data_IF_221977815502
#
_entry.id   IF_221977815502
#
_cell.length_a   1.000
_cell.length_b   1.000
_cell.length_c   1.000
_cell.angle_alpha   90.00
_cell.angle_beta   90.00
_cell.angle_gamma   90.00
#
_symmetry.space_group_name_H-M   'P 1'
#
loop_
_entity.id
_entity.type
_entity.pdbx_description
1 polymer ?
#
# COMPACT_ATOMS: atom_id res chain seq x y z
N UNK A 1 -5.11 10.50 -6.07
CA UNK A 1 -6.50 10.32 -6.60
C UNK A 1 -7.15 9.56 -6.05
N UNK A 2 -8.33 10.26 -6.60
CA UNK A 2 -9.88 9.59 -6.16
C UNK A 2 -9.96 8.52 -5.73
N UNK A 3 -10.26 7.76 -4.64
CA UNK A 3 -11.19 6.58 -4.63
C UNK A 3 -12.71 6.24 -4.61
N UNK A 4 -13.12 5.14 -5.57
CA UNK A 4 -14.45 5.12 -5.16
C UNK A 4 -14.79 3.80 -4.35
N UNK A 5 -14.81 3.93 -3.25
CA UNK A 5 -15.20 2.29 -2.49
C UNK A 5 -14.33 2.26 -1.39
N UNK A 6 -13.86 1.20 -0.90
CA UNK A 6 -13.32 0.31 0.16
C UNK A 6 -12.33 -0.40 -0.22
N UNK A 7 -12.15 -0.59 -1.33
CA UNK A 7 -11.42 -2.20 -1.98
C UNK A 7 -10.68 -1.41 -3.87
N UNK A 8 -9.33 -1.46 -3.52
CA UNK A 8 -8.41 -1.35 -5.03
C UNK A 8 -7.86 -2.29 -5.28
N UNK A 9 -7.53 -2.17 -6.85
CA UNK A 9 -6.80 -3.48 -7.19
C UNK A 9 -5.74 -2.47 -8.14
N UNK A 10 -4.56 -2.94 -7.81
CA UNK A 10 -3.39 -2.44 -8.66
C UNK A 10 -2.20 -3.35 -9.47
N UNK A 11 -1.34 -3.04 -10.11
CA UNK A 11 -0.08 -3.64 -10.43
C UNK A 11 0.99 -2.75 -10.06
N UNK A 12 1.75 -3.57 -10.04
CA UNK A 12 3.35 -2.29 -9.95
C UNK A 12 4.78 -3.47 -10.66
N UNK A 13 5.38 -3.24 -11.05
CA UNK A 13 6.68 -3.13 -11.44
C UNK A 13 7.74 -2.29 -10.98
N UNK A 14 8.35 -2.65 -10.20
CA UNK A 14 9.32 -2.14 -9.68
C UNK A 14 10.49 -2.66 -8.72
N UNK A 15 11.62 -2.39 -8.93
CA UNK A 15 12.75 -3.00 -7.97
C UNK A 15 12.73 -3.42 -6.24
N UNK A 16 11.92 -2.03 -5.25
CA UNK A 16 11.54 -2.03 -4.41
C UNK A 16 10.91 -1.12 -4.16
N UNK A 17 10.39 -1.08 -2.66
CA UNK A 17 9.48 0.41 -2.03
C UNK A 17 8.68 0.74 -2.81
N UNK A 18 7.28 -0.27 -3.16
CA UNK A 18 6.09 0.39 -3.65
C UNK A 18 5.59 0.22 -2.34
N UNK A 19 5.40 2.09 -2.57
CA UNK A 19 4.80 2.98 -1.41
C UNK A 19 3.40 3.64 -1.99
N UNK A 20 2.14 3.23 -0.99
CA UNK A 20 1.10 3.70 -1.23
C UNK A 20 0.41 4.63 0.11
N UNK A 21 -0.01 5.53 0.00
CA UNK A 21 -0.45 6.39 1.27
C UNK A 21 -2.57 6.48 0.71
N UNK A 22 -3.09 6.32 1.81
CA UNK A 22 -4.33 6.42 2.17
C UNK A 22 -4.59 7.57 2.80
N UNK A 23 -4.97 8.72 1.75
CA UNK A 23 -5.26 10.14 2.46
C UNK A 23 -7.15 10.43 2.30
N UNK A 24 -7.47 11.37 3.64
CA UNK A 24 -8.89 12.04 3.08
C UNK A 24 -9.20 13.32 2.44
N UNK A 25 -7.59 13.74 1.79
CA UNK A 25 -7.87 14.13 0.52
C UNK A 25 -7.28 14.39 -0.25
N UNK A 26 -6.95 15.38 -1.42
CA UNK A 26 -6.22 15.25 -2.64
C UNK A 26 -4.46 15.53 -2.22
N UNK A 27 -4.58 15.91 -1.45
CA UNK A 27 -2.79 16.13 -0.74
C UNK A 27 -2.39 15.22 0.43
N UNK A 28 -1.27 15.04 0.84
CA UNK A 28 -0.81 14.49 2.15
C UNK A 28 -1.79 14.92 3.30
N UNK A 29 -2.24 14.22 3.91
CA UNK A 29 -3.02 14.38 5.03
C UNK A 29 -2.80 13.66 6.16
N UNK A 30 -2.93 14.88 7.50
CA UNK A 30 -2.79 13.86 8.95
C UNK A 30 -4.20 13.80 9.85
N UNK A 31 -4.42 12.26 10.00
CA UNK A 31 -3.56 11.27 9.54
C UNK A 31 -4.03 10.55 7.77
N UNK A 32 -2.82 9.15 7.87
CA UNK A 32 -2.73 9.10 6.82
C UNK A 32 -2.16 7.40 6.65
N UNK A 33 -2.58 6.46 5.53
CA UNK A 33 -1.78 4.75 6.18
C UNK A 33 -1.14 5.18 4.75
N UNK A 34 0.39 4.50 5.23
CA UNK A 34 1.16 4.50 4.69
C UNK A 34 1.51 3.21 4.70
N UNK A 35 1.09 2.25 3.38
CA UNK A 35 1.74 0.73 3.00
C UNK A 35 2.43 0.97 2.02
N UNK A 36 3.65 0.00 2.73
CA UNK A 36 4.88 -0.31 1.97
C UNK A 36 5.04 -1.64 1.51
N UNK A 37 5.46 -1.69 0.56
CA UNK A 37 5.33 -3.33 -0.28
C UNK A 37 6.72 -3.32 -0.92
N UNK A 38 7.10 -4.81 -0.62
CA UNK A 38 8.76 -4.93 -0.95
C UNK A 38 9.90 -3.26 -0.43
N UNK A 39 9.49 -3.19 0.59
CA UNK A 39 10.27 -2.13 1.55
C UNK A 39 11.68 -2.87 1.79
N UNK A 40 12.53 -2.39 2.47
CA UNK A 40 13.74 -2.81 2.99
C UNK A 40 14.60 -3.68 1.86
N UNK A 41 15.05 -3.30 0.97
CA UNK A 41 15.26 -3.43 -0.13
C UNK A 41 14.83 -5.00 -1.29
N UNK A 42 13.09 -4.86 -0.91
CA UNK A 42 12.52 -5.81 -1.52
C UNK A 42 12.49 -7.28 -0.20
N UNK A 43 12.39 -6.72 0.76
CA UNK A 43 12.25 -8.01 2.32
C UNK A 43 10.96 -8.27 2.86
N UNK A 44 10.96 -6.70 3.11
CA UNK A 44 9.62 -6.56 4.25
C UNK A 44 8.41 -5.61 3.48
N UNK A 45 6.85 -5.44 3.87
CA UNK A 45 6.09 -4.96 3.86
C UNK A 45 5.62 -4.29 5.26
N UNK A 46 5.08 -3.22 4.97
CA UNK A 46 4.54 -2.57 6.12
C UNK A 46 3.05 -1.68 6.24
N UNK A 47 2.71 -1.02 7.35
CA UNK A 47 1.58 -0.79 7.63
C UNK A 47 1.88 0.55 8.43
N UNK A 48 2.02 1.90 7.86
CA UNK A 48 2.30 2.79 8.93
C UNK A 48 1.28 3.94 8.81
N UNK A 49 1.28 4.37 10.49
CA UNK A 49 0.36 5.22 10.11
C UNK A 49 0.94 7.18 10.58
N UNK A 50 0.49 7.36 9.73
CA UNK A 50 1.41 9.24 10.14
C UNK A 50 2.82 9.47 9.73
N UNK A 51 3.73 8.97 9.18
CA UNK A 51 5.04 9.46 9.30
C UNK A 51 5.51 8.74 10.71
N UNK A 52 4.99 7.80 11.29
CA UNK A 52 5.24 7.75 12.63
C UNK A 52 5.56 6.05 13.06
N UNK A 53 5.57 5.01 13.97
CA UNK A 53 6.17 3.94 14.08
C UNK A 53 5.23 2.85 12.96
N UNK A 54 5.39 1.98 12.76
CA UNK A 54 5.10 0.60 11.74
C UNK A 54 3.89 0.00 12.75
N UNK A 55 2.93 0.11 12.46
CA UNK A 55 1.59 -0.71 13.19
C UNK A 55 1.62 -2.08 13.23
N UNK A 56 1.81 -2.36 11.52
CA UNK A 56 2.71 -3.86 11.25
C UNK A 56 3.47 -3.60 10.30
N UNK A 57 4.49 -5.29 10.31
CA UNK A 57 5.44 -5.30 9.37
C UNK A 57 5.68 -6.97 9.62
N UNK A 58 5.30 -7.33 8.17
CA UNK A 58 5.79 -8.65 7.78
C UNK A 58 7.15 -8.82 7.09
N UNK A 59 7.39 -10.20 6.90
CA UNK A 59 9.09 -10.50 5.75
C UNK A 59 8.06 -10.97 4.81
N UNK A 60 8.27 -10.54 3.59
CA UNK A 60 7.93 -10.17 2.21
C UNK A 60 8.97 -10.11 1.13
N UNK A 61 9.82 -11.19 1.07
CA UNK A 61 10.66 -11.24 0.61
C UNK A 61 11.17 -11.31 -1.34
N UNK A 62 11.34 -10.72 -1.70
CA UNK A 62 11.09 -10.37 -3.05
C UNK A 62 9.72 -10.45 -3.35
N UNK A 63 8.65 -8.93 -2.56
CA UNK A 63 7.55 -9.15 -2.89
C UNK A 63 7.22 -8.70 -3.99
N UNK A 64 7.92 -6.98 -4.35
CA UNK A 64 7.75 -6.78 -5.81
C UNK A 64 8.71 -7.06 -7.00
N UNK A 65 8.96 -6.82 -8.12
CA UNK A 65 10.06 -7.21 -9.35
C UNK A 65 9.50 -6.06 -10.27
N UNK A 66 10.81 -5.88 -10.43
CA UNK A 66 11.27 -4.57 -11.84
C UNK A 66 11.11 -5.62 -13.30
N UNK A 67 11.32 -6.47 -13.73
CA UNK A 67 10.77 -7.82 -14.76
C UNK A 67 9.93 -7.93 -14.62
N UNK A 68 8.72 -7.93 -14.10
CA UNK A 68 7.84 -8.80 -13.24
C UNK A 68 6.69 -7.99 -13.06
N UNK A 69 5.44 -7.56 -13.53
CA UNK A 69 4.20 -7.13 -12.89
C UNK A 69 3.58 -7.52 -12.51
N UNK A 70 3.69 -7.32 -10.97
CA UNK A 70 2.81 -8.61 -9.59
C UNK A 70 1.65 -7.56 -9.65
N UNK A 71 0.63 -8.13 -9.24
CA UNK A 71 -0.74 -7.66 -8.83
C UNK A 71 -1.33 -7.37 -7.50
N UNK A 72 -1.79 -6.82 -6.73
CA UNK A 72 -2.27 -6.64 -5.61
C UNK A 72 -3.19 -5.69 -5.79
N UNK A 73 -4.31 -5.75 -3.99
CA UNK A 73 -4.97 -5.43 -4.06
C UNK A 73 -5.10 -5.25 -2.55
N UNK A 74 -6.05 -3.91 -2.25
CA UNK A 74 -6.05 -3.21 -0.80
C UNK A 74 -7.54 -2.74 -0.39
N UNK A 75 -7.81 -3.36 0.57
CA UNK A 75 -9.33 -3.02 1.27
C UNK A 75 -8.90 -2.25 2.61
N UNK A 76 -9.81 -1.33 2.89
CA UNK A 76 -9.64 -0.51 4.30
C UNK A 76 -10.95 -0.39 4.49
N UNK A 77 -11.81 -1.11 4.33
CA UNK A 77 -13.26 -1.04 5.23
C UNK A 77 -13.13 -1.27 6.75
N UNK A 78 -13.85 -0.33 6.93
CA UNK A 78 -14.16 0.23 8.44
C UNK A 78 -12.90 0.54 8.85
N UNK A 79 -12.29 0.72 8.71
CA UNK A 79 -10.99 0.69 9.29
C UNK A 79 -9.62 -0.28 9.87
N UNK A 80 -10.17 -1.48 8.73
CA UNK A 80 -9.46 -2.83 8.56
C UNK A 80 -8.46 -2.41 6.95
N UNK A 81 -7.83 -2.28 7.15
CA UNK A 81 -6.53 -2.40 6.29
C UNK A 81 -5.87 -3.59 5.74
N UNK A 82 -6.23 -4.35 4.74
CA UNK A 82 -5.36 -5.35 4.19
C UNK A 82 -4.91 -5.67 2.86
N UNK A 83 -4.01 -6.11 2.90
CA UNK A 83 -2.92 -5.89 1.62
C UNK A 83 -2.54 -7.17 1.22
N UNK A 84 -2.88 -7.81 0.28
CA UNK A 84 -2.87 -9.23 -0.45
C UNK A 84 -1.86 -8.71 -1.97
N UNK A 85 -1.48 -10.30 -2.28
CA UNK A 85 -1.39 -10.32 -3.94
C UNK A 85 -3.04 -10.82 -4.18
N UNK A 86 -3.04 -10.51 -5.59
CA UNK A 86 -4.56 -11.06 -6.25
C UNK A 86 -4.40 -12.19 -6.36
N UNK A 87 -6.18 -12.41 -6.03
CA UNK A 87 -6.36 -13.74 -5.75
C UNK A 87 -6.39 -14.47 -4.51
N UNK A 88 -5.26 -13.99 -4.01
CA UNK A 88 -4.37 -14.55 -2.48
C UNK A 88 -5.29 -14.04 -1.72
N UNK A 89 -5.14 -14.60 -0.12
CA UNK A 89 -5.31 -14.18 1.46
C UNK A 89 -4.49 -12.97 1.76
N UNK A 90 -5.10 -12.13 2.73
CA UNK A 90 -4.30 -11.12 2.97
C UNK A 90 -2.60 -11.63 3.61
N UNK A 91 -1.85 -10.97 2.80
CA UNK A 91 -0.64 -11.24 3.67
C UNK A 91 0.14 -10.30 4.62
N UNK A 92 -1.05 -8.69 4.83
CA UNK A 92 -0.51 -8.04 5.56
C UNK A 92 -1.72 -7.35 6.06
N UNK A 93 -2.38 -7.42 7.22
CA UNK A 93 -3.03 -6.70 7.47
C UNK A 93 -3.03 -5.72 9.32
N UNK A 94 -4.07 -4.65 8.90
CA UNK A 94 -4.12 -4.00 10.58
C UNK A 94 -5.25 -3.34 10.90
N UNK A 95 -6.01 -3.53 11.68
CA UNK A 95 -7.29 -2.41 12.02
C UNK A 95 -6.95 -1.59 12.95
N UNK A 96 -7.21 0.03 12.49
CA UNK A 96 -7.06 0.95 13.44
C UNK A 96 -8.25 0.61 13.99
N UNK A 97 -8.07 1.29 15.68
CA UNK A 97 -8.90 1.36 16.59
C UNK A 97 -9.66 2.57 16.55
N UNK A 98 -8.58 4.25 15.54
CA UNK A 98 -9.97 5.22 15.40
C UNK A 98 -9.96 5.45 14.18
N UNK A 99 -10.46 4.81 13.13
CA UNK A 99 -10.59 4.99 11.61
C UNK A 99 -11.29 6.03 11.43
N UNK A 100 -10.92 6.70 10.23
CA UNK A 100 -11.44 7.81 9.14
C UNK A 100 -11.85 7.64 7.66
N UNK A 101 -12.35 8.32 7.21
CA UNK A 101 -12.69 8.05 6.03
C UNK A 101 -11.55 8.28 4.92
N UNK A 102 -10.90 7.32 4.08
CA UNK A 102 -10.07 7.52 2.96
C UNK A 102 -10.87 8.22 1.62
N UNK A 103 -10.66 8.78 0.91
CA UNK A 103 -11.26 9.45 -0.24
C UNK A 103 -10.31 9.16 -1.19
N UNK A 104 -8.86 9.47 -0.76
CA UNK A 104 -7.55 9.41 -2.44
C UNK A 104 -6.96 8.59 -1.65
N UNK A 105 -6.20 7.92 -2.76
CA UNK A 105 -4.85 7.46 -2.84
C UNK A 105 -3.80 7.87 -3.05
N UNK A 106 -2.38 8.19 -2.47
CA UNK A 106 -0.81 8.61 -3.36
C UNK A 106 -0.22 7.56 -3.42
N UNK A 107 1.00 7.33 -4.34
CA UNK A 107 1.44 6.21 -4.50
C UNK A 107 3.31 7.01 -5.09
N UNK A 108 3.63 6.26 -4.97
CA UNK A 108 5.01 6.67 -5.16
C UNK A 108 6.36 5.17 -5.28
N UNK A 109 7.55 5.10 -6.21
CA UNK A 109 8.32 4.27 -5.60
C UNK A 109 9.81 4.74 -5.05
N UNK A 110 10.15 4.00 -3.97
CA UNK A 110 11.52 4.68 -3.32
C UNK A 110 12.86 5.46 -4.20
N UNK A 111 13.50 5.22 -3.78
CA UNK A 111 14.82 6.20 -4.11
C UNK A 111 15.47 5.31 -4.97
N UNK A 112 15.63 5.99 -6.34
CA UNK A 112 15.93 5.08 -7.29
C UNK A 112 15.42 3.79 -8.03
N UNK A 113 14.11 3.55 -7.46
CA UNK A 113 13.38 2.82 -7.95
C UNK A 113 12.60 3.74 -9.53
N UNK A 114 12.42 2.82 -10.08
CA UNK A 114 11.48 3.53 -11.13
C UNK A 114 10.24 2.90 -11.69
N UNK A 115 9.05 2.65 -10.84
CA UNK A 115 7.49 1.49 -11.27
C UNK A 115 6.61 2.20 -12.01
N UNK A 116 6.32 1.09 -13.06
CA UNK A 116 5.08 0.94 -13.43
C UNK A 116 4.00 0.85 -13.05
N UNK A 117 3.02 1.65 -12.52
CA UNK A 117 1.88 1.65 -12.22
C UNK A 117 0.57 1.26 -12.81
N UNK A 118 -0.08 0.40 -12.65
CA UNK A 118 -1.66 0.31 -13.29
C UNK A 118 -2.43 0.50 -12.28
N UNK A 119 -4.05 1.16 -12.06
CA UNK A 119 -4.52 0.71 -10.91
C UNK A 119 -6.26 0.70 -11.98
N UNK A 120 -6.65 -0.18 -11.04
CA UNK A 120 -7.86 -0.75 -11.91
C UNK A 120 -8.83 -0.81 -10.57
N UNK A 121 -10.25 0.20 -10.90
CA UNK A 121 -11.11 0.76 -10.28
C UNK A 121 -12.60 -0.24 -11.32
#
# INVERSE_FOLDING_TARGET
MPVYGDTFAFSVACSNDAHLALTSGPEETTPMYELFIGGWENQKSAIRLSKGDDMTQVDTPDAVCCDEERKFYVTFRNGHIRVGYQDSDPFMEWTDPEPWKVTHIGYCTGWGATGKWKFEF
#
